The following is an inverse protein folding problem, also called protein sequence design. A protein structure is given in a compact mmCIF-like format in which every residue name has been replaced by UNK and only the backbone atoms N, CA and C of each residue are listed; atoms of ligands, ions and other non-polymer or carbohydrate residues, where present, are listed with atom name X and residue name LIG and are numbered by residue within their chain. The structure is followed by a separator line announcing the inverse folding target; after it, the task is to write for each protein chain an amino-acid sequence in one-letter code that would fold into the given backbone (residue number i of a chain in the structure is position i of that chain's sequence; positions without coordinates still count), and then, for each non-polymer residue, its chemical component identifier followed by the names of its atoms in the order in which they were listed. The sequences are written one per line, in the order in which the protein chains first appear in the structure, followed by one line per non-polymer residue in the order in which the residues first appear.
data_IF_315335028835
#
_entry.id   IF_315335028835
#
_cell.length_a   1.000
_cell.length_b   1.000
_cell.length_c   1.000
_cell.angle_alpha   90.00
_cell.angle_beta   90.00
_cell.angle_gamma   90.00
#
_symmetry.space_group_name_H-M   'P 1'
#
loop_
_entity.id
_entity.type
_entity.pdbx_description
1 polymer ?
#
# COMPACT_ATOMS: atom_id res chain seq x y z
N UNK A 1 19.46 3.32 4.00
CA UNK A 1 19.67 2.34 4.85
C UNK A 1 20.73 1.19 4.88
N UNK A 2 21.40 1.07 3.52
CA UNK A 2 22.79 0.26 3.56
C UNK A 2 23.60 1.23 4.26
N UNK A 3 23.77 2.00 4.14
CA UNK A 3 24.69 3.20 4.52
C UNK A 3 24.62 3.04 6.09
N UNK A 4 23.31 3.21 6.81
CA UNK A 4 22.95 3.46 8.16
C UNK A 4 23.44 1.93 8.60
N UNK A 5 23.69 0.55 7.76
CA UNK A 5 23.86 -0.58 8.54
C UNK A 5 25.42 -0.75 8.43
N UNK A 6 26.17 0.11 7.93
CA UNK A 6 27.52 0.77 8.15
C UNK A 6 28.04 1.83 8.96
N UNK A 7 27.01 2.26 9.72
CA UNK A 7 27.75 3.00 11.34
C UNK A 7 27.42 4.53 10.54
N UNK A 8 26.45 5.08 9.26
CA UNK A 8 26.44 6.05 9.21
C UNK A 8 24.97 6.44 9.55
N UNK A 9 25.05 7.45 10.58
CA UNK A 9 24.24 7.84 11.11
C UNK A 9 23.30 9.31 11.01
N UNK A 10 24.36 10.15 9.77
CA UNK A 10 23.48 10.68 9.04
C UNK A 10 22.55 10.63 7.83
N UNK A 11 23.19 9.44 7.02
CA UNK A 11 22.22 8.85 6.27
C UNK A 11 21.30 7.90 7.42
N UNK A 12 21.15 7.84 7.97
CA UNK A 12 20.55 6.80 8.92
C UNK A 12 19.00 7.96 9.19
N UNK A 13 19.72 9.16 9.96
CA UNK A 13 18.42 10.21 10.56
C UNK A 13 17.66 10.99 9.20
N UNK A 14 18.49 11.07 7.64
CA UNK A 14 17.90 11.48 6.69
C UNK A 14 17.48 10.54 6.04
N UNK A 15 17.18 9.51 6.25
CA UNK A 15 16.16 8.38 5.73
C UNK A 15 14.95 7.77 6.50
N UNK A 16 15.29 8.50 7.81
CA UNK A 16 14.18 8.30 9.04
C UNK A 16 13.21 9.40 8.82
N UNK A 17 13.62 10.51 8.35
CA UNK A 17 13.20 11.74 8.09
C UNK A 17 12.26 11.76 6.48
N UNK A 18 12.72 11.08 5.46
CA UNK A 18 11.58 10.71 4.85
C UNK A 18 10.94 9.70 4.32
N UNK A 19 10.93 8.80 5.34
CA UNK A 19 10.02 7.90 5.48
C UNK A 19 8.97 8.26 6.87
N UNK A 20 9.34 9.23 7.86
CA UNK A 20 8.28 10.17 8.46
C UNK A 20 7.44 10.52 7.45
N UNK A 21 7.83 11.16 6.24
CA UNK A 21 6.97 12.00 5.68
C UNK A 21 5.86 11.73 4.94
N UNK A 22 6.53 10.18 4.00
CA UNK A 22 5.69 9.27 3.67
C UNK A 22 4.61 8.37 4.85
N UNK A 23 5.33 8.36 5.94
CA UNK A 23 4.13 7.41 6.93
C UNK A 23 3.02 8.21 6.98
N UNK A 24 3.69 9.91 7.28
CA UNK A 24 2.41 10.67 8.05
C UNK A 24 1.24 10.70 6.35
N UNK A 25 1.11 10.73 5.24
CA UNK A 25 0.84 10.98 4.04
C UNK A 25 0.07 9.38 4.47
N UNK A 26 0.67 7.99 4.66
CA UNK A 26 -0.25 6.63 4.77
C UNK A 26 -0.80 7.23 5.51
N UNK A 27 -0.62 6.84 7.07
CA UNK A 27 -1.48 7.36 8.28
C UNK A 27 -2.58 8.22 8.09
N UNK A 28 -2.43 9.55 7.72
CA UNK A 28 -3.31 9.98 7.38
C UNK A 28 -5.23 9.62 6.51
N UNK A 29 -4.44 9.39 5.27
CA UNK A 29 -5.26 8.57 4.27
C UNK A 29 -5.86 7.08 4.95
N UNK A 30 -5.30 6.65 5.81
CA UNK A 30 -5.68 5.41 6.07
C UNK A 30 -6.60 5.67 7.63
N UNK A 31 -6.64 6.25 8.01
CA UNK A 31 -7.37 7.19 9.25
C UNK A 31 -8.54 7.84 8.64
N UNK A 32 -8.41 8.76 7.39
CA UNK A 32 -9.63 9.51 6.77
C UNK A 32 -10.13 8.64 6.20
N UNK A 33 -10.11 7.56 5.34
CA UNK A 33 -10.85 6.21 4.75
C UNK A 33 -11.71 4.90 5.74
N UNK A 34 -11.15 5.31 6.98
CA UNK A 34 -11.35 4.44 8.06
C UNK A 34 -12.30 5.04 9.00
N UNK A 35 -12.92 6.88 8.58
CA UNK A 35 -13.45 7.79 9.24
C UNK A 35 -13.59 8.12 10.57
N UNK A 36 -11.47 8.02 10.60
CA UNK A 36 -11.40 8.14 11.98
C UNK A 36 -10.66 9.30 12.26
N UNK A 37 -10.75 9.94 13.42
CA UNK A 37 -9.56 10.97 13.42
C UNK A 37 -7.84 11.28 12.96
N UNK A 38 -7.60 12.30 12.55
CA UNK A 38 -6.11 12.30 12.27
C UNK A 38 -5.29 12.26 13.63
N UNK A 39 -6.15 12.39 14.62
CA UNK A 39 -5.25 12.71 15.67
C UNK A 39 -4.43 11.51 15.95
N UNK A 40 -4.35 10.18 15.70
CA UNK A 40 -4.11 9.12 15.70
C UNK A 40 -2.67 8.82 15.00
N UNK A 41 -2.67 9.86 13.98
CA UNK A 41 -1.75 9.63 12.61
C UNK A 41 -0.06 9.51 13.22
N UNK A 42 0.10 10.86 14.13
CA UNK A 42 1.39 10.63 14.52
C UNK A 42 1.75 9.14 15.39
N UNK A 43 0.96 8.69 16.29
CA UNK A 43 1.34 7.49 17.04
C UNK A 43 1.65 6.27 15.86
N UNK A 44 1.06 6.54 14.95
CA UNK A 44 1.10 5.48 14.05
C UNK A 44 2.26 5.41 13.34
N UNK A 45 2.75 6.65 13.29
CA UNK A 45 4.37 7.16 12.46
C UNK A 45 5.20 6.90 13.41
N UNK A 46 4.72 6.79 14.76
CA UNK A 46 6.28 6.40 16.06
C UNK A 46 6.47 5.40 15.89
N UNK A 47 5.11 4.90 16.08
CA UNK A 47 5.23 3.32 16.15
C UNK A 47 5.38 2.69 15.00
N UNK A 48 5.65 2.78 13.98
CA UNK A 48 6.01 2.29 12.58
C UNK A 48 7.62 2.50 12.75
N UNK A 49 8.21 3.57 13.05
CA UNK A 49 9.65 4.42 12.71
C UNK A 49 10.36 3.04 13.81
N UNK A 50 10.07 2.85 15.06
CA UNK A 50 10.21 2.65 16.04
C UNK A 50 10.44 0.85 15.84
N UNK A 51 9.25 0.60 15.37
CA UNK A 51 9.61 -1.07 14.96
C UNK A 51 10.79 -1.20 13.34
N UNK A 52 10.10 -0.61 12.39
CA UNK A 52 11.51 -0.20 11.13
C UNK A 52 12.46 -0.22 12.15
N UNK A 53 13.19 1.19 13.13
CA UNK A 53 14.65 1.12 13.89
C UNK A 53 14.92 -0.92 14.27
N UNK A 54 14.19 -0.96 14.98
CA UNK A 54 14.18 -2.71 15.99
C UNK A 54 14.33 -3.53 15.17
N UNK A 55 13.95 -3.61 13.91
CA UNK A 55 13.91 -4.73 12.59
C UNK A 55 14.93 -4.14 11.67
N UNK A 56 15.76 -3.37 11.31
CA UNK A 56 16.24 -2.77 10.51
C UNK A 56 17.20 -4.25 9.99
N UNK A 57 17.95 -4.65 10.81
CA UNK A 57 18.92 -6.10 10.61
C UNK A 57 18.13 -7.01 9.86
N UNK A 58 16.49 -7.24 9.67
CA UNK A 58 15.85 -8.28 8.98
C UNK A 58 15.85 -7.80 7.84
N UNK A 59 15.84 -6.32 7.61
CA UNK A 59 15.74 -6.35 5.85
C UNK A 59 16.97 -6.34 4.74
N UNK A 60 16.40 -7.00 4.08
CA UNK A 60 17.50 -7.69 3.43
C UNK A 60 18.42 -6.94 2.07
N UNK A 61 19.25 -5.91 2.38
CA UNK A 61 19.53 -5.75 1.03
C UNK A 61 20.06 -5.78 0.31
N UNK A 62 19.92 -6.71 -0.26
CA UNK A 62 20.04 -7.14 -2.11
C UNK A 62 18.57 -6.99 -2.94
N UNK A 63 17.58 -6.47 -1.84
CA UNK A 63 15.90 -6.49 -2.26
C UNK A 63 15.67 -4.44 -1.41
N UNK A 64 14.76 -3.85 -2.64
CA UNK A 64 14.48 -3.24 -2.71
C UNK A 64 13.68 -2.30 -0.65
N UNK A 65 14.29 -1.61 -0.17
CA UNK A 65 13.49 -1.40 0.93
C UNK A 65 12.32 -0.59 1.01
N UNK A 66 11.48 -0.48 -0.05
CA UNK A 66 10.22 0.31 -0.33
C UNK A 66 9.21 -1.42 0.37
N UNK A 67 9.02 -2.36 -0.18
CA UNK A 67 8.12 -3.49 0.10
C UNK A 67 8.42 -3.70 1.65
N UNK A 68 9.47 -3.61 1.68
CA UNK A 68 9.72 -4.08 3.85
C UNK A 68 9.23 -2.85 4.34
N UNK A 69 9.59 -1.60 3.71
CA UNK A 69 8.75 -0.33 5.05
C UNK A 69 7.55 -0.64 4.67
N UNK A 70 6.40 -0.58 3.61
CA UNK A 70 5.07 -0.83 3.39
C UNK A 70 4.93 -2.08 4.61
N UNK A 71 5.35 -3.36 4.29
CA UNK A 71 5.03 -4.33 4.96
C UNK A 71 4.54 -3.85 6.87
N UNK A 72 5.81 -3.30 7.29
CA UNK A 72 5.90 -2.85 8.73
C UNK A 72 4.88 -2.30 8.70
N UNK A 73 4.79 -0.79 7.62
CA UNK A 73 3.42 0.30 7.77
C UNK A 73 1.72 -0.20 8.06
N UNK A 74 1.98 -1.08 7.03
CA UNK A 74 0.44 -1.76 7.01
C UNK A 74 -0.07 -2.39 7.94
N UNK A 75 1.42 -3.41 8.59
CA UNK A 75 0.82 -4.24 9.84
C UNK A 75 0.30 -3.09 10.99
N UNK A 76 1.14 -2.21 11.48
CA UNK A 76 1.15 -0.72 12.45
C UNK A 76 -0.64 -0.37 12.12
N UNK A 77 -0.72 -0.07 10.82
CA UNK A 77 -2.48 0.85 11.01
C UNK A 77 -3.26 0.17 10.97
N UNK A 78 -3.16 -1.69 10.63
CA UNK A 78 -4.02 -2.42 10.89
C UNK A 78 -4.10 -2.92 12.33
N UNK A 79 -3.02 -3.37 13.01
CA UNK A 79 -3.04 -3.44 14.52
C UNK A 79 -3.74 -1.76 15.37
N UNK A 80 -3.57 -0.63 14.71
CA UNK A 80 -4.10 0.85 15.44
C UNK A 80 -5.54 0.68 15.52
N UNK A 81 -6.04 0.16 14.16
CA UNK A 81 -7.40 0.42 13.55
C UNK A 81 -8.19 -0.77 14.67
N UNK A 82 -7.85 -1.82 14.28
CA UNK A 82 -8.02 -3.00 15.15
C UNK A 82 -8.14 -2.67 16.44
N UNK A 83 -7.11 -2.18 17.46
CA UNK A 83 -7.25 -1.75 18.85
C UNK A 83 -8.67 -1.32 19.19
N UNK A 84 -8.61 0.26 18.35
CA UNK A 84 -9.60 1.35 18.28
C UNK A 84 -11.26 0.81 17.81
N UNK A 85 -11.63 -0.27 17.53
CA UNK A 85 -12.82 -1.42 17.48
C UNK A 85 -13.06 -1.40 15.97
N UNK A 86 -12.64 -1.42 15.33
CA UNK A 86 -12.78 -1.52 13.77
C UNK A 86 -12.47 -3.28 13.44
N UNK A 87 -13.72 -3.64 14.44
CA UNK A 87 -14.01 -4.90 13.67
C UNK A 87 -14.59 -5.34 12.91
N UNK A 88 -15.06 -4.80 11.78
CA UNK A 88 -15.81 -5.19 10.25
C UNK A 88 -14.46 -5.98 9.63
N UNK A 89 -15.19 -6.99 9.54
CA UNK A 89 -14.26 -8.13 8.78
C UNK A 89 -14.01 -7.85 7.14
N UNK A 90 -14.06 -6.81 6.52
CA UNK A 90 -13.91 -6.13 5.98
C UNK A 90 -12.74 -5.38 5.30
N UNK A 91 -11.98 -6.22 4.59
CA UNK A 91 -10.47 -5.15 4.08
C UNK A 91 -9.75 -4.24 4.73
N UNK A 92 -9.28 -4.48 6.09
CA UNK A 92 -8.70 -3.64 6.47
C UNK A 92 -6.76 -4.21 5.66
N UNK A 93 -6.87 -5.82 5.57
CA UNK A 93 -5.92 -5.84 5.00
C UNK A 93 -5.75 -5.34 3.51
N UNK A 94 -6.54 -5.85 2.74
CA UNK A 94 -7.07 -5.20 1.31
C UNK A 94 -6.71 -3.33 1.03
N UNK A 95 -7.52 -2.88 2.20
CA UNK A 95 -6.80 -2.02 2.63
C UNK A 95 -5.72 -1.00 2.67
N UNK A 96 -5.33 -1.60 3.92
CA UNK A 96 -3.69 -1.40 3.78
C UNK A 96 -2.65 -1.93 2.82
N UNK A 97 -3.04 -2.35 2.37
CA UNK A 97 -2.49 -3.13 1.02
C UNK A 97 -2.47 -1.58 -0.39
N UNK A 98 -3.91 -1.20 -0.52
CA UNK A 98 -3.84 -0.24 -1.27
C UNK A 98 -3.10 1.53 -0.51
N UNK A 99 -3.12 1.71 0.82
CA UNK A 99 -2.32 2.61 1.01
C UNK A 99 -0.57 2.58 0.85
N UNK A 100 -0.37 1.14 0.82
CA UNK A 100 1.08 0.76 0.42
C UNK A 100 1.14 0.71 -1.28
N UNK A 101 0.45 1.22 -1.78
CA UNK A 101 0.47 0.91 -3.42
C UNK A 101 1.08 2.58 -3.62
N UNK A 102 2.38 2.02 -4.68
CA UNK A 102 3.34 2.84 -4.67
C UNK A 102 2.26 4.29 -4.96
N UNK A 103 3.11 5.72 -4.66
CA UNK A 103 2.13 6.56 -6.01
C UNK A 103 3.34 7.23 -6.58
N UNK A 104 2.36 7.88 -7.75
CA UNK A 104 2.62 8.23 -9.59
C UNK A 104 3.99 7.45 -9.72
N UNK A 105 3.83 6.65 -10.71
CA UNK A 105 5.11 6.39 -11.41
C UNK A 105 5.88 7.57 -12.17
N UNK A 106 6.97 7.14 -11.53
CA UNK A 106 8.32 7.61 -12.45
C UNK A 106 7.43 8.18 -13.83
N UNK A 107 8.25 9.16 -14.46
CA UNK A 107 7.13 9.32 -16.05
C UNK A 107 7.69 8.33 -17.53
N UNK A 108 7.96 7.63 -16.92
CA UNK A 108 7.84 6.03 -18.14
C UNK A 108 7.22 5.32 -17.49
N UNK A 109 7.32 4.99 -15.56
CA UNK A 109 5.98 3.81 -15.44
C UNK A 109 4.65 4.02 -15.16
N UNK A 110 4.11 5.43 -15.85
CA UNK A 110 2.75 5.76 -15.92
C UNK A 110 2.03 5.19 -17.03
N UNK A 111 3.18 5.32 -17.81
CA UNK A 111 2.64 4.74 -19.46
C UNK A 111 2.96 3.09 -19.34
N UNK A 112 3.68 2.87 -18.74
CA UNK A 112 3.77 0.97 -18.61
C UNK A 112 2.60 0.77 -17.94
N UNK A 113 2.12 1.25 -16.69
CA UNK A 113 0.97 0.73 -15.67
C UNK A 113 -0.59 0.85 -16.72
N UNK A 114 -0.42 1.74 -17.35
CA UNK A 114 -1.76 2.15 -18.77
C UNK A 114 -1.95 0.79 -19.73
N UNK A 115 0.02 0.52 -20.30
CA UNK A 115 -0.38 -0.11 -21.02
C UNK A 115 -0.65 -2.41 -20.49
N UNK A 116 -0.36 -2.35 -19.65
CA UNK A 116 -0.57 -3.37 -18.29
C UNK A 116 -2.44 -3.07 -18.07
N UNK A 117 -2.54 -2.07 -17.67
CA UNK A 117 -3.71 -2.01 -17.55
C UNK A 117 -5.14 -2.55 -18.78
N UNK A 118 -4.13 -1.81 -19.98
CA UNK A 118 -4.83 -2.01 -21.57
C UNK A 118 -4.89 -3.47 -21.63
N UNK A 119 -4.08 -4.33 -21.41
CA UNK A 119 -3.85 -5.59 -21.53
C UNK A 119 -4.95 -6.76 -20.90
N UNK A 120 -5.43 -6.31 -20.10
CA UNK A 120 -6.90 -6.89 -18.92
C UNK A 120 -7.87 -6.60 -19.96
N UNK A 121 -9.37 -7.74 -19.50
CA UNK A 121 -10.34 -7.23 -20.25
C UNK A 121 -11.23 -6.49 -19.26
N UNK A 122 -12.14 -6.19 -19.84
CA UNK A 122 -12.49 -4.29 -19.69
C UNK A 122 -13.58 -4.52 -18.79
N UNK A 123 -13.68 -5.36 -17.92
CA UNK A 123 -14.45 -5.28 -16.43
C UNK A 123 -13.58 -5.55 -15.26
N UNK A 124 -12.46 -5.86 -15.91
CA UNK A 124 -11.36 -6.37 -14.61
C UNK A 124 -10.43 -5.03 -14.54
N UNK A 125 -10.16 -4.47 -16.14
CA UNK A 125 -9.55 -2.87 -15.86
C UNK A 125 -10.72 -2.09 -15.37
N UNK A 126 -11.77 -1.90 -15.29
CA UNK A 126 -12.85 -0.94 -14.37
C UNK A 126 -12.52 -1.41 -13.12
N UNK A 127 -12.62 -1.92 -12.64
CA UNK A 127 -12.70 -2.77 -11.11
C UNK A 127 -11.06 -2.56 -10.75
N UNK A 128 -10.26 -2.72 -11.55
CA UNK A 128 -8.34 -2.17 -10.78
C UNK A 128 -8.50 -0.61 -10.40
N UNK A 129 -9.12 0.24 -11.62
CA UNK A 129 -9.60 1.77 -11.91
C UNK A 129 -9.96 1.96 -10.69
N UNK A 130 -10.88 1.37 -10.39
CA UNK A 130 -12.06 2.23 -9.38
C UNK A 130 -11.20 1.55 -7.97
N UNK A 131 -10.67 0.70 -7.82
CA UNK A 131 -10.70 0.22 -6.24
C UNK A 131 -9.08 0.41 -5.97
N UNK A 132 -7.96 0.27 -7.05
CA UNK A 132 -6.84 0.92 -6.87
C UNK A 132 -6.24 2.19 -7.48
N UNK A 133 -6.44 2.34 -8.10
CA UNK A 133 -6.22 3.93 -8.53
C UNK A 133 -7.47 5.30 -7.93
N UNK A 134 -8.76 4.72 -8.16
CA UNK A 134 -9.60 5.77 -7.56
C UNK A 134 -10.23 5.57 -5.64
N UNK A 135 -9.53 4.95 -5.30
CA UNK A 135 -9.51 4.23 -3.99
C UNK A 135 -10.64 4.03 -3.42
N UNK A 136 -12.25 3.62 -3.95
CA UNK A 136 -13.30 3.01 -3.81
C UNK A 136 -12.47 1.49 -2.92
N UNK A 137 -13.99 1.53 -1.98
CA UNK A 137 -13.70 0.37 -1.57
C UNK A 137 -14.53 -0.59 -2.69
N UNK A 138 -14.49 -2.56 -2.00
CA UNK A 138 -15.30 -2.99 -2.80
C UNK A 138 -16.69 -3.20 -3.25
N UNK A 139 -17.22 -2.36 -2.10
CA UNK A 139 -18.58 -2.19 -2.02
C UNK A 139 -19.00 -1.54 -2.66
N UNK A 140 -18.54 0.44 -2.59
CA UNK A 140 -18.38 1.17 -3.05
C UNK A 140 -18.30 1.11 -5.12
N UNK A 141 -17.29 0.22 -5.18
CA UNK A 141 -16.93 -0.61 -6.45
C UNK A 141 -17.87 -1.39 -7.34
N UNK A 142 -18.81 -2.18 -6.18
CA UNK A 142 -20.00 -3.14 -6.43
C UNK A 142 -20.98 -2.25 -6.93
N UNK A 143 -21.03 -1.14 -5.76
CA UNK A 143 -22.64 -0.06 -6.16
C UNK A 143 -22.47 0.24 -7.31
N UNK A 144 -21.18 0.85 -8.25
CA UNK A 144 -21.11 1.55 -9.29
C UNK A 144 -20.80 0.81 -10.58
N UNK A 145 -20.42 -0.01 -10.57
CA UNK A 145 -19.97 -1.25 -11.64
C UNK A 145 -21.48 -2.79 -11.42
N UNK A 146 -22.57 -1.79 -10.93
CA UNK A 146 -23.70 -3.25 -10.56
C UNK A 146 -23.07 -4.64 -10.22
N UNK A 147 -22.28 -4.80 -9.58
CA UNK A 147 -21.98 -6.17 -8.90
C UNK A 147 -21.71 -6.14 -7.51
N UNK A 148 -21.84 -7.29 -6.83
CA UNK A 148 -21.82 -7.86 -5.77
C UNK A 148 -20.61 -7.39 -4.96
N UNK A 149 -19.98 -6.75 -3.69
CA UNK A 149 -18.53 -6.68 -2.69
C UNK A 149 -18.06 -7.65 -3.26
N UNK A 150 -18.55 -9.55 -3.30
CA UNK A 150 -17.30 -10.41 -3.46
C UNK A 150 -17.49 -11.06 -4.81
N UNK A 151 -18.09 -10.73 -5.56
CA UNK A 151 -17.87 -10.87 -7.41
C UNK A 151 -16.50 -9.65 -7.37
N UNK A 152 -16.75 -8.54 -6.97
CA UNK A 152 -15.25 -7.34 -6.93
C UNK A 152 -13.95 -7.80 -6.38
N UNK A 153 -14.32 -8.30 -5.35
CA UNK A 153 -13.05 -9.05 -4.82
C UNK A 153 -12.53 -10.06 -5.38
N UNK A 154 -12.88 -11.05 -5.92
CA UNK A 154 -13.16 -12.04 -6.93
C UNK A 154 -12.00 -11.71 -7.74
N UNK A 155 -12.62 -10.64 -8.86
CA UNK A 155 -12.54 -10.13 -10.09
C UNK A 155 -11.10 -9.40 -9.82
N UNK A 156 -11.31 -8.30 -8.68
CA UNK A 156 -9.87 -7.72 -8.42
C UNK A 156 -8.60 -8.47 -8.54
N UNK A 157 -8.78 -9.76 -7.35
CA UNK A 157 -7.55 -10.78 -7.28
C UNK A 157 -7.38 -11.46 -8.50
N UNK A 158 -8.15 -11.66 -9.52
CA UNK A 158 -7.91 -12.68 -11.06
C UNK A 158 -7.20 -11.53 -11.69
N UNK A 159 -7.87 -10.08 -11.48
CA UNK A 159 -6.84 -8.74 -12.24
C UNK A 159 -5.42 -8.75 -11.72
N UNK A 160 -5.94 -8.69 -10.69
CA UNK A 160 -3.89 -8.39 -10.12
C UNK A 160 -3.13 -9.68 -10.28
N UNK A 161 -3.70 -10.68 -10.17
CA UNK A 161 -2.58 -11.71 -10.58
C UNK A 161 -2.06 -12.09 -12.16
N UNK A 162 -3.11 -11.77 -13.37
CA UNK A 162 -2.86 -11.41 -14.56
C UNK A 162 -1.83 -10.60 -14.73
N UNK A 163 -1.75 -9.26 -14.03
CA UNK A 163 -1.16 -8.01 -13.99
C UNK A 163 0.63 -8.52 -13.47
N UNK A 164 0.55 -9.45 -12.62
CA UNK A 164 1.93 -9.50 -12.01
C UNK A 164 2.17 -11.16 -12.85
N UNK A 165 1.50 -11.60 -13.78
CA UNK A 165 2.17 -12.75 -14.65
C UNK A 165 2.54 -11.72 -15.97
N UNK A 166 1.75 -10.77 -16.35
CA UNK A 166 2.24 -10.08 -17.33
C UNK A 166 3.71 -9.09 -17.49
N UNK A 167 3.90 -9.02 -16.15
CA UNK A 167 5.01 -8.27 -15.65
C UNK A 167 5.90 -8.83 -15.56
N UNK A 168 5.92 -9.90 -14.70
CA UNK A 168 7.08 -10.82 -14.96
C UNK A 168 7.54 -11.50 -16.18
N UNK A 169 6.65 -11.58 -17.13
CA UNK A 169 7.36 -11.98 -18.35
C UNK A 169 7.91 -10.86 -19.82
N UNK A 170 7.63 -9.35 -19.24
CA UNK A 170 8.76 -8.00 -19.76
C UNK A 170 9.35 -8.33 -19.17
N UNK A 171 9.89 -8.92 -18.17
CA UNK A 171 11.39 -8.74 -17.79
C UNK A 171 12.23 -9.96 -17.96
N UNK A 172 12.14 -10.99 -18.84
CA UNK A 172 12.49 -11.85 -19.20
C UNK A 172 13.10 -11.66 -20.44
#
# INVERSE_FOLDING_TARGET
MRLARLGDDEAYRRLLGQVAIWLRTVARRGLQRAGRSQEDGEDIVQETLLVMHLKRSSWDDTQPLEPWLRAIARHKLVDHLRRRGFHDHLDIEAFADRLAAPQAPEEGAAADATRMLASLPERQRRIVKAVSIEGLTAREAGGRLGMSEGAVRVTLHRALRALAAAYRQEQQ
#
